data_IF_324106794908
#
_entry.id   IF_324106794908
#
_cell.length_a   1.000
_cell.length_b   1.000
_cell.length_c   1.000
_cell.angle_alpha   90.00
_cell.angle_beta   90.00
_cell.angle_gamma   90.00
#
_symmetry.space_group_name_H-M   'P 1'
#
loop_
_entity.id
_entity.type
_entity.pdbx_description
1 polymer ?
#
# COMPACT_ATOMS: atom_id res chain seq x y z
N UNK A 1 8.84 -18.23 20.63
CA UNK A 1 8.07 -16.73 20.53
C UNK A 1 9.05 -15.89 21.26
N UNK A 2 9.89 -15.09 20.52
CA UNK A 2 10.64 -14.11 21.46
C UNK A 2 9.70 -13.04 21.78
N UNK A 3 10.34 -12.90 22.89
CA UNK A 3 9.18 -11.34 24.16
C UNK A 3 10.03 -9.97 22.75
N UNK A 4 8.98 -9.18 22.70
CA UNK A 4 9.42 -7.77 22.25
C UNK A 4 10.84 -7.01 22.92
N UNK A 5 11.15 -7.25 23.64
CA UNK A 5 12.63 -7.26 24.37
C UNK A 5 13.73 -8.10 24.28
N UNK A 6 13.60 -9.38 23.90
CA UNK A 6 14.50 -10.22 23.34
C UNK A 6 14.64 -10.05 21.59
N UNK A 7 13.76 -9.37 20.90
CA UNK A 7 13.40 -9.51 19.77
C UNK A 7 14.30 -7.76 19.34
N UNK A 8 14.08 -7.21 20.40
CA UNK A 8 15.25 -5.53 20.34
C UNK A 8 16.37 -5.75 20.71
N UNK A 9 16.67 -6.59 21.31
CA UNK A 9 18.51 -7.03 22.01
C UNK A 9 18.96 -8.01 20.65
N UNK A 10 17.92 -9.04 20.11
CA UNK A 10 18.61 -9.86 18.83
C UNK A 10 19.23 -8.69 17.80
N UNK A 11 18.13 -7.75 17.70
CA UNK A 11 18.38 -6.70 16.49
C UNK A 11 19.38 -5.63 17.20
N UNK A 12 19.26 -5.45 18.18
CA UNK A 12 20.27 -4.26 18.59
C UNK A 12 21.63 -4.91 18.47
N UNK A 13 22.27 -6.50 18.20
CA UNK A 13 23.34 -7.06 18.36
C UNK A 13 23.12 -7.02 16.57
N UNK A 14 22.65 -7.22 16.12
CA UNK A 14 22.33 -7.49 14.32
C UNK A 14 22.87 -6.10 14.10
N UNK A 15 22.27 -4.98 14.27
CA UNK A 15 22.23 -3.61 14.35
C UNK A 15 23.62 -3.25 14.15
N UNK A 16 24.47 -3.56 15.44
CA UNK A 16 25.69 -3.15 15.96
C UNK A 16 26.82 -3.90 15.07
N UNK A 17 26.54 -5.18 14.90
CA UNK A 17 27.37 -6.03 13.20
C UNK A 17 27.00 -5.44 12.00
N UNK A 18 25.76 -4.56 11.59
CA UNK A 18 25.62 -3.77 10.22
C UNK A 18 26.19 -2.90 10.62
N UNK A 19 26.38 -1.44 11.64
CA UNK A 19 27.40 -0.17 11.54
C UNK A 19 28.19 -0.70 11.84
N UNK A 20 28.75 -1.47 12.57
CA UNK A 20 30.49 -2.07 12.77
C UNK A 20 31.01 -2.02 11.50
N UNK A 21 30.43 -2.85 10.26
CA UNK A 21 30.84 -3.48 9.41
C UNK A 21 30.95 -1.98 8.28
N UNK A 22 29.96 -1.29 8.48
CA UNK A 22 29.63 -0.19 7.36
C UNK A 22 30.51 1.15 7.62
N UNK A 23 30.99 1.39 8.85
CA UNK A 23 31.40 2.02 9.58
C UNK A 23 33.38 1.46 9.40
N UNK A 24 33.58 0.43 9.20
CA UNK A 24 34.61 -0.31 8.83
C UNK A 24 34.94 0.18 7.36
N UNK A 25 34.13 0.22 6.46
CA UNK A 25 34.45 -0.46 5.16
C UNK A 25 33.92 1.22 4.53
N UNK A 26 33.18 2.05 4.93
CA UNK A 26 33.12 2.97 3.85
C UNK A 26 33.08 4.65 3.79
N UNK A 27 33.18 5.16 5.67
CA UNK A 27 32.74 6.19 6.16
C UNK A 27 31.63 6.96 6.03
N UNK A 28 30.73 6.10 6.27
CA UNK A 28 29.57 7.26 5.97
C UNK A 28 28.40 7.37 6.92
N UNK A 29 28.24 8.50 7.05
CA UNK A 29 27.48 8.47 8.80
C UNK A 29 25.84 9.13 8.63
N UNK A 30 25.69 8.49 7.27
CA UNK A 30 23.66 8.23 7.12
C UNK A 30 23.46 7.16 8.27
N UNK A 31 24.38 6.12 8.00
CA UNK A 31 23.54 5.25 9.11
C UNK A 31 23.81 5.63 10.65
N UNK A 32 24.52 6.06 11.30
CA UNK A 32 24.55 6.82 12.28
C UNK A 32 23.29 8.35 12.32
N UNK A 33 22.71 8.69 12.29
CA UNK A 33 21.71 9.66 11.51
C UNK A 33 20.72 8.90 12.68
N UNK A 34 20.08 7.90 11.81
CA UNK A 34 18.82 6.72 12.09
C UNK A 34 19.27 6.36 13.80
N UNK A 35 20.01 5.85 14.11
CA UNK A 35 20.91 5.45 15.14
C UNK A 35 20.40 6.49 16.35
N UNK A 36 20.70 7.74 16.14
CA UNK A 36 20.16 8.67 17.25
C UNK A 36 18.74 9.10 17.10
N UNK A 37 17.83 8.15 16.89
CA UNK A 37 16.67 8.55 17.42
C UNK A 37 16.29 7.04 17.67
N UNK A 38 16.75 6.45 18.04
CA UNK A 38 16.48 4.76 18.55
C UNK A 38 16.85 5.09 20.02
N UNK A 39 17.43 6.14 20.05
CA UNK A 39 17.77 6.51 21.55
C UNK A 39 17.08 7.47 22.73
N UNK A 40 15.89 7.87 21.87
CA UNK A 40 15.28 8.51 22.52
C UNK A 40 15.27 9.87 22.65
N UNK A 41 16.31 10.86 22.09
CA UNK A 41 16.08 12.11 22.29
C UNK A 41 16.31 12.44 20.67
N UNK A 42 15.52 13.73 19.67
CA UNK A 42 15.17 14.72 20.55
C UNK A 42 14.22 15.45 20.07
N UNK A 43 13.60 16.85 20.36
CA UNK A 43 12.63 17.59 19.33
C UNK A 43 12.86 17.95 18.12
N UNK A 44 11.81 18.13 17.42
CA UNK A 44 11.99 18.70 16.24
C UNK A 44 13.40 19.33 15.89
N UNK A 45 13.78 18.51 14.67
CA UNK A 45 14.99 19.62 14.23
C UNK A 45 14.72 21.46 13.71
N UNK A 46 15.41 22.45 14.59
CA UNK A 46 15.45 23.66 13.73
C UNK A 46 16.20 23.40 12.67
N UNK A 47 15.48 24.20 11.27
CA UNK A 47 15.88 24.44 10.31
C UNK A 47 17.23 25.18 10.04
N UNK A 48 18.49 24.44 9.93
CA UNK A 48 19.45 24.43 8.91
C UNK A 48 18.91 24.99 7.97
N UNK A 49 18.83 26.36 7.44
CA UNK A 49 18.79 26.72 6.09
C UNK A 49 20.08 27.09 5.62
N UNK A 50 20.81 26.13 4.65
CA UNK A 50 21.58 26.33 3.83
C UNK A 50 21.31 27.23 2.68
N UNK A 51 21.72 28.35 2.65
CA UNK A 51 21.35 30.05 1.92
C UNK A 51 21.36 29.90 0.13
N UNK A 52 19.53 29.67 -0.33
CA UNK A 52 19.10 29.69 -1.32
C UNK A 52 17.86 30.35 -0.94
N UNK A 53 18.23 32.07 -1.58
CA UNK A 53 16.61 32.92 -2.14
C UNK A 53 15.85 32.64 -1.26
N UNK A 54 15.44 33.63 -0.53
CA UNK A 54 14.98 34.12 0.78
C UNK A 54 13.32 34.52 1.07
N UNK A 55 13.07 34.66 -0.76
CA UNK A 55 11.61 35.10 -1.17
C UNK A 55 10.81 34.05 -1.20
N UNK A 56 11.66 32.02 -1.70
CA UNK A 56 10.55 31.46 -2.52
C UNK A 56 10.77 30.32 -1.06
N UNK A 57 11.63 30.22 -0.27
CA UNK A 57 11.83 29.17 0.86
C UNK A 57 10.82 29.59 1.70
N UNK A 58 10.64 30.86 1.88
CA UNK A 58 9.29 30.92 3.14
C UNK A 58 7.88 30.60 2.66
N UNK A 59 7.51 31.01 1.46
CA UNK A 59 6.23 30.33 0.85
C UNK A 59 6.23 29.00 1.00
N UNK A 60 6.86 28.62 0.31
CA UNK A 60 7.14 26.59 0.17
C UNK A 60 7.11 26.02 2.05
N UNK A 61 7.87 26.33 2.88
CA UNK A 61 7.87 26.02 4.33
C UNK A 61 6.72 26.37 4.60
N UNK A 62 5.66 27.66 4.51
CA UNK A 62 4.47 27.59 4.96
C UNK A 62 3.30 26.90 4.56
N UNK A 63 3.69 26.63 2.78
CA UNK A 63 2.62 25.30 1.84
C UNK A 63 3.03 24.32 2.57
N UNK A 64 4.13 23.99 2.99
CA UNK A 64 4.62 22.59 3.59
C UNK A 64 3.86 22.14 5.07
N UNK A 65 4.02 23.29 5.79
CA UNK A 65 3.31 23.41 7.28
C UNK A 65 1.75 23.24 7.59
N UNK A 66 1.16 23.88 6.87
CA UNK A 66 -0.12 23.36 6.10
C UNK A 66 -0.35 22.06 5.87
N UNK A 67 -0.29 21.88 4.41
CA UNK A 67 -0.36 20.32 4.30
C UNK A 67 0.02 19.53 5.45
N UNK A 68 1.07 19.51 6.23
CA UNK A 68 1.21 18.45 7.30
C UNK A 68 0.43 18.69 8.41
N UNK A 69 -0.14 20.13 8.57
CA UNK A 69 -1.46 20.11 9.26
C UNK A 69 -3.08 19.65 9.05
N UNK A 70 -3.18 19.81 7.79
CA UNK A 70 -4.32 19.19 7.22
C UNK A 70 -3.82 17.35 7.54
N UNK A 71 -3.05 16.84 6.99
CA UNK A 71 -2.35 15.24 7.46
C UNK A 71 -2.60 15.52 8.71
N UNK A 72 -2.18 15.93 9.64
CA UNK A 72 -2.53 15.69 11.10
C UNK A 72 -3.54 15.71 11.76
N UNK A 73 -5.27 16.91 11.34
CA UNK A 73 -5.95 16.90 11.53
C UNK A 73 -7.15 15.47 10.96
N UNK A 74 -6.73 15.72 9.86
CA UNK A 74 -7.05 13.65 9.03
C UNK A 74 -7.11 12.59 9.52
N UNK A 75 -5.64 11.83 10.60
CA UNK A 75 -5.10 11.05 11.02
C UNK A 75 -6.20 11.04 12.08
N UNK A 76 -5.92 12.68 12.75
CA UNK A 76 -6.29 12.66 14.51
C UNK A 76 -8.16 11.97 14.69
N UNK A 77 -8.55 12.83 13.09
CA UNK A 77 -10.44 11.77 13.02
C UNK A 77 -10.51 10.74 12.79
N UNK A 78 -9.51 10.49 12.25
CA UNK A 78 -9.22 8.48 11.54
C UNK A 78 -9.04 7.55 12.93
N UNK A 79 -8.53 8.34 13.90
CA UNK A 79 -7.57 7.62 15.47
C UNK A 79 -9.18 7.70 15.98
N UNK A 80 -9.41 8.72 16.05
CA UNK A 80 -11.05 9.29 16.71
C UNK A 80 -11.87 8.45 16.68
N UNK A 81 -12.72 7.81 15.40
CA UNK A 81 -13.41 7.08 14.61
C UNK A 81 -12.92 5.69 15.51
N UNK A 82 -11.85 5.02 15.46
CA UNK A 82 -11.42 3.57 15.40
C UNK A 82 -11.70 3.53 17.08
N UNK A 83 -11.29 4.80 18.03
CA UNK A 83 -11.25 4.49 19.73
C UNK A 83 -12.67 4.78 19.96
N UNK A 84 -13.38 5.56 19.49
CA UNK A 84 -15.16 5.57 19.57
C UNK A 84 -15.79 4.10 19.21
N UNK A 85 -15.40 3.67 17.66
CA UNK A 85 -15.74 2.36 17.67
C UNK A 85 -15.75 0.93 18.92
N UNK A 86 -14.00 1.08 19.70
CA UNK A 86 -13.71 0.23 20.44
C UNK A 86 -14.39 0.38 21.85
N UNK A 87 -14.44 2.01 21.69
CA UNK A 87 -15.20 2.23 23.44
C UNK A 87 -16.91 1.46 23.01
N UNK A 88 -17.36 1.95 22.06
CA UNK A 88 -18.81 1.54 21.63
C UNK A 88 -19.29 -0.04 22.09
N UNK A 89 -18.10 -0.78 21.36
CA UNK A 89 -17.98 -2.42 21.28
C UNK A 89 -17.49 -2.71 22.60
N UNK A 90 -17.23 -2.11 23.74
CA UNK A 90 -16.81 -2.62 24.92
C UNK A 90 -15.30 -3.39 24.62
N UNK A 91 -14.90 -3.14 23.52
CA UNK A 91 -13.43 -4.03 23.30
C UNK A 91 -12.51 -2.78 23.26
N UNK A 92 -11.38 -3.69 23.57
CA UNK A 92 -9.86 -2.66 23.67
C UNK A 92 -9.42 -2.10 22.13
N UNK A 93 -9.03 -1.07 22.52
CA UNK A 93 -8.71 -0.29 20.70
C UNK A 93 -7.06 -1.09 20.65
N UNK A 94 -7.60 -2.26 19.61
CA UNK A 94 -6.44 -2.91 18.65
C UNK A 94 -6.20 -2.27 17.14
N UNK A 95 -4.96 -1.40 16.90
CA UNK A 95 -4.64 -1.03 16.17
C UNK A 95 -3.55 -1.48 15.57
N UNK A 96 -2.84 -2.54 15.75
CA UNK A 96 -2.29 -4.19 15.67
C UNK A 96 -2.77 -4.63 14.73
N UNK A 97 -4.20 -5.03 15.14
CA UNK A 97 -5.18 -6.18 14.67
C UNK A 97 -5.49 -5.07 13.46
N UNK A 98 -5.25 -3.77 13.28
CA UNK A 98 -6.55 -2.99 12.39
C UNK A 98 -5.36 -2.90 11.33
N UNK A 99 -5.50 -3.77 10.12
CA UNK A 99 -5.07 -3.96 8.64
C UNK A 99 -5.03 -2.60 7.94
N UNK A 100 -5.87 -1.82 8.39
CA UNK A 100 -6.14 -0.07 7.85
C UNK A 100 -5.21 0.84 7.93
N UNK A 101 -4.60 0.65 9.79
CA UNK A 101 -4.08 1.70 10.45
C UNK A 101 -2.09 1.02 10.68
N UNK A 102 -2.50 -0.07 11.00
CA UNK A 102 -1.14 -1.08 11.18
C UNK A 102 0.21 -0.20 10.15
N UNK A 103 0.35 0.27 8.96
CA UNK A 103 0.76 0.14 8.19
C UNK A 103 1.37 1.58 8.39
N UNK A 104 0.32 2.43 8.76
CA UNK A 104 0.92 4.11 9.06
C UNK A 104 1.39 4.07 10.19
N UNK A 105 1.92 3.35 10.98
CA UNK A 105 2.52 3.62 12.77
C UNK A 105 3.20 4.60 12.21
N UNK A 106 4.88 4.56 11.51
CA UNK A 106 5.55 5.29 11.32
C UNK A 106 5.23 6.51 11.08
N UNK A 107 4.25 7.24 10.29
CA UNK A 107 3.77 8.53 10.52
C UNK A 107 2.68 9.15 11.20
N UNK A 108 2.23 8.38 12.01
CA UNK A 108 1.56 8.54 13.26
C UNK A 108 2.28 9.04 14.69
N UNK A 109 3.87 8.12 14.41
CA UNK A 109 4.41 8.58 15.45
C UNK A 109 5.80 9.90 14.88
N UNK A 110 5.53 10.20 13.28
CA UNK A 110 5.98 11.57 13.43
C UNK A 110 5.15 12.71 13.42
N UNK A 111 3.80 12.40 12.88
CA UNK A 111 2.81 13.74 13.30
C UNK A 111 2.16 13.92 14.94
N UNK A 112 2.45 12.92 15.56
CA UNK A 112 1.70 13.18 16.70
C UNK A 112 3.19 12.43 18.00
N UNK A 113 2.55 13.68 18.90
CA UNK A 113 3.54 13.72 20.04
C UNK A 113 3.32 12.35 20.78
N UNK A 114 3.85 11.46 22.08
CA UNK A 114 3.83 10.28 22.48
C UNK A 114 2.62 11.22 23.39
N UNK A 115 2.63 12.15 24.00
CA UNK A 115 1.00 12.54 25.06
C UNK A 115 0.12 12.96 23.97
N UNK A 116 -0.03 13.60 23.00
CA UNK A 116 -1.26 13.42 22.23
C UNK A 116 -1.49 11.92 21.82
N UNK A 117 -0.60 11.09 21.22
CA UNK A 117 -1.50 9.45 21.74
C UNK A 117 -1.95 9.06 22.70
N UNK A 118 -1.59 9.77 23.80
CA UNK A 118 -1.97 9.02 25.13
C UNK A 118 -3.48 9.35 25.80
N UNK A 119 -3.21 10.93 25.22
CA UNK A 119 -4.46 11.90 24.91
C UNK A 119 -5.62 10.87 23.73
N UNK A 120 -5.64 10.82 22.76
CA UNK A 120 -6.67 9.98 22.00
C UNK A 120 -6.67 8.59 21.83
N UNK A 121 -5.71 7.75 22.45
CA UNK A 121 -5.67 6.38 22.44
C UNK A 121 -5.68 5.35 23.44
N UNK A 122 -4.88 6.34 25.31
CA UNK A 122 -4.78 5.88 26.09
C UNK A 122 -3.26 5.05 26.00
N UNK A 123 -2.57 4.85 27.64
CA UNK A 123 -1.20 4.68 27.64
C UNK A 123 -0.64 3.32 27.16
N UNK A 124 -2.16 2.42 27.26
CA UNK A 124 -1.51 0.98 27.06
C UNK A 124 -0.87 1.07 25.46
N UNK A 125 -1.86 1.59 24.64
CA UNK A 125 -2.39 1.62 22.81
C UNK A 125 -0.70 2.34 22.55
N UNK A 126 -0.91 3.24 22.72
CA UNK A 126 0.30 4.39 22.43
C UNK A 126 1.96 3.87 22.94
N UNK A 127 1.88 3.19 23.97
CA UNK A 127 3.28 1.91 24.16
C UNK A 127 3.25 1.00 23.03
N UNK A 128 2.20 0.44 22.70
CA UNK A 128 2.32 -0.55 22.08
C UNK A 128 2.95 0.02 20.21
N UNK A 129 1.90 0.71 19.83
CA UNK A 129 2.74 2.04 18.74
C UNK A 129 3.92 2.08 18.35
N UNK A 130 4.44 2.39 19.70
CA UNK A 130 5.85 3.33 19.85
C UNK A 130 6.54 1.90 20.15
N UNK A 131 6.33 0.13 19.85
CA UNK A 131 7.25 -0.04 20.48
C UNK A 131 7.23 -1.06 18.90
N UNK A 132 5.88 -1.10 18.32
CA UNK A 132 5.87 -1.56 16.93
C UNK A 132 6.79 -0.42 15.82
N UNK A 133 6.57 1.09 16.02
CA UNK A 133 7.31 1.29 15.29
C UNK A 133 8.33 1.85 15.48
N UNK A 134 9.45 1.18 16.34
CA UNK A 134 10.30 0.62 16.97
C UNK A 134 11.04 -0.34 16.27
N UNK A 135 10.26 -1.59 15.92
CA UNK A 135 10.50 -2.73 15.26
C UNK A 135 10.64 -2.34 13.70
N UNK A 136 9.73 -1.50 13.06
CA UNK A 136 9.67 -1.31 11.70
C UNK A 136 10.90 -0.48 11.23
N UNK A 137 10.69 0.63 12.11
CA UNK A 137 12.46 1.47 11.68
C UNK A 137 12.97 0.46 11.92
N UNK A 138 13.83 -0.58 13.03
CA UNK A 138 15.23 -1.14 12.58
C UNK A 138 14.69 -2.49 11.56
N UNK A 139 13.32 -2.73 11.13
CA UNK A 139 13.15 -4.16 9.96
C UNK A 139 13.87 -3.27 8.75
N UNK A 140 13.65 -1.81 8.62
CA UNK A 140 13.68 -1.08 7.46
C UNK A 140 14.68 -0.84 7.38
N UNK A 141 15.70 -0.90 8.25
CA UNK A 141 17.11 -0.81 7.92
C UNK A 141 17.76 -1.80 7.38
N UNK A 142 17.51 -2.97 8.15
CA UNK A 142 17.79 -4.09 7.38
C UNK A 142 17.30 -4.32 5.72
N UNK A 143 15.93 -4.03 5.57
CA UNK A 143 15.50 -3.81 4.12
C UNK A 143 15.74 -3.22 3.28
N UNK A 144 16.79 -1.94 3.49
CA UNK A 144 17.61 -1.20 2.91
C UNK A 144 18.96 -1.55 2.49
N UNK A 145 19.71 -2.51 3.44
CA UNK A 145 20.92 -3.09 3.51
C UNK A 145 20.44 -3.64 2.15
N UNK A 146 19.44 -4.68 2.24
CA UNK A 146 19.30 -5.67 1.41
C UNK A 146 18.92 -5.25 -0.08
N UNK A 147 18.44 -4.39 0.43
CA UNK A 147 17.30 -3.81 -1.63
C UNK A 147 18.97 -2.62 -2.35
N UNK A 148 19.71 -2.32 -1.67
CA UNK A 148 20.61 -1.47 -2.05
C UNK A 148 21.68 -2.86 -2.68
N UNK A 149 21.92 -3.51 -1.84
CA UNK A 149 22.63 -4.97 -2.45
C UNK A 149 22.01 -5.48 -3.95
N UNK A 150 21.19 -5.57 -3.56
CA UNK A 150 20.13 -6.65 -4.53
C UNK A 150 20.30 -5.38 -5.93
N UNK A 151 19.70 -4.17 -5.99
CA UNK A 151 19.73 -3.01 -6.82
C UNK A 151 21.38 -3.23 -7.43
N UNK A 152 22.35 -3.34 -6.56
CA UNK A 152 24.19 -3.21 -7.28
C UNK A 152 23.63 -4.05 -8.14
N UNK A 153 23.52 -5.92 -7.13
CA UNK A 153 23.88 -6.79 -8.60
C UNK A 153 23.05 -7.27 -9.62
N UNK A 154 21.96 -6.06 -9.73
CA UNK A 154 21.24 -6.12 -10.77
C UNK A 154 21.64 -5.20 -11.85
N UNK A 155 22.22 -3.74 -11.37
CA UNK A 155 22.99 -2.83 -11.92
C UNK A 155 24.43 -3.81 -12.64
N UNK A 156 25.12 -4.01 -11.82
CA UNK A 156 26.22 -4.88 -12.27
C UNK A 156 25.72 -6.02 -13.53
N UNK A 157 24.95 -6.67 -13.18
CA UNK A 157 24.03 -7.78 -14.35
C UNK A 157 23.38 -7.41 -15.69
N UNK A 158 23.55 -5.36 -15.63
CA UNK A 158 22.83 -5.08 -16.79
C UNK A 158 21.23 -5.52 -16.87
N UNK A 159 20.31 -5.07 -15.65
CA UNK A 159 19.41 -6.14 -15.58
C UNK A 159 18.83 -5.22 -15.14
N UNK A 160 17.79 -4.11 -15.63
CA UNK A 160 17.28 -2.96 -15.51
C UNK A 160 15.72 -3.94 -14.71
N UNK A 161 15.21 -3.09 -13.24
CA UNK A 161 14.48 -2.92 -12.60
C UNK A 161 14.19 -1.43 -12.53
N UNK A 162 12.76 -1.67 -12.78
CA UNK A 162 11.37 -0.67 -12.38
C UNK A 162 11.03 -0.61 -10.93
N UNK A 163 11.06 -0.22 -10.44
CA UNK A 163 10.78 0.06 -8.42
C UNK A 163 9.42 0.98 -8.60
N UNK A 164 8.13 0.52 -7.84
CA UNK A 164 7.27 1.13 -8.41
C UNK A 164 5.91 1.43 -6.80
N UNK A 165 6.58 0.36 -6.00
CA UNK A 165 5.93 0.77 -4.69
C UNK A 165 6.57 1.19 -3.49
N UNK A 166 6.50 0.82 -2.18
CA UNK A 166 7.31 1.35 -0.97
C UNK A 166 8.77 1.67 -1.52
N UNK A 167 9.80 1.25 -1.98
CA UNK A 167 11.29 1.73 -2.04
C UNK A 167 11.30 2.82 -2.62
N UNK A 168 10.50 2.40 -3.84
CA UNK A 168 10.48 4.50 -4.72
C UNK A 168 9.57 5.34 -4.48
N UNK A 169 8.44 4.74 -3.71
CA UNK A 169 8.00 5.85 -3.22
C UNK A 169 8.77 6.56 -2.20
N UNK A 170 8.90 5.67 -1.28
CA UNK A 170 10.12 6.41 0.25
C UNK A 170 11.13 7.45 -0.35
N UNK A 171 11.54 6.84 -1.52
CA UNK A 171 13.20 7.50 -1.34
C UNK A 171 12.87 9.05 -2.38
N UNK A 172 11.26 9.10 -3.23
CA UNK A 172 11.07 9.73 -3.83
C UNK A 172 10.09 10.72 -3.86
N UNK A 173 9.26 10.79 -2.88
CA UNK A 173 7.89 11.37 -2.66
C UNK A 173 7.80 11.45 -1.13
N UNK A 174 8.27 10.40 -0.53
CA UNK A 174 8.68 10.85 0.99
C UNK A 174 9.19 11.69 1.04
N UNK A 175 9.08 12.64 2.28
CA UNK A 175 9.86 13.93 3.23
C UNK A 175 10.68 13.23 3.29
N UNK A 176 11.06 11.85 4.38
CA UNK A 176 12.02 10.81 4.59
C UNK A 176 11.47 9.61 4.55
N UNK A 177 12.29 8.93 4.04
CA UNK A 177 12.24 7.76 3.80
C UNK A 177 11.58 6.74 4.82
N UNK A 178 12.08 6.96 6.27
CA UNK A 178 11.32 5.95 7.00
C UNK A 178 10.17 5.93 7.33
N UNK A 179 9.44 6.98 6.50
CA UNK A 179 7.57 7.58 7.31
C UNK A 179 7.25 6.18 6.14
N UNK A 180 7.86 5.73 5.16
CA UNK A 180 7.12 4.60 4.51
C UNK A 180 7.78 3.12 4.29
N UNK A 181 7.80 3.03 5.32
CA UNK A 181 8.43 1.59 5.67
C UNK A 181 7.70 0.58 4.76
N UNK A 182 8.46 -0.74 4.59
CA UNK A 182 8.13 -1.81 3.32
C UNK A 182 8.21 -3.39 3.68
N UNK A 183 7.80 -4.17 3.32
CA UNK A 183 8.22 -5.20 3.63
C UNK A 183 8.30 -6.89 2.89
N UNK A 184 8.68 -5.88 1.42
CA UNK A 184 8.91 -6.82 0.23
C UNK A 184 9.42 -5.46 -0.71
N UNK A 185 9.99 -6.22 -2.09
CA UNK A 185 10.65 -5.22 -2.93
C UNK A 185 9.65 -5.32 -4.16
N UNK A 186 8.84 -4.53 -4.44
CA UNK A 186 8.00 -4.50 -5.73
C UNK A 186 8.77 -4.00 -7.13
N UNK A 187 9.26 -4.58 -8.12
CA UNK A 187 9.62 -4.42 -8.79
C UNK A 187 9.02 -4.73 -10.73
N UNK A 188 8.97 -3.97 -11.18
CA UNK A 188 8.71 -4.51 -13.09
C UNK A 188 10.32 -4.67 -13.80
N UNK A 189 9.52 -6.02 -14.20
CA UNK A 189 11.46 -6.38 -15.02
C UNK A 189 10.66 -6.85 -16.92
N UNK A 190 11.66 -7.02 -17.67
CA UNK A 190 11.22 -6.97 -18.93
C UNK A 190 11.61 -8.18 -18.85
N UNK A 191 10.17 -9.19 -19.25
CA UNK A 191 9.47 -10.86 -20.10
C UNK A 191 11.30 -11.22 -20.78
N UNK A 192 12.04 -11.06 -21.33
CA UNK A 192 13.19 -11.43 -22.14
C UNK A 192 14.26 -11.73 -20.87
N UNK A 193 14.24 -10.63 -19.66
CA UNK A 193 15.43 -10.50 -18.48
C UNK A 193 15.06 -11.41 -17.39
N UNK A 194 13.91 -12.24 -17.23
CA UNK A 194 13.50 -13.05 -15.98
C UNK A 194 14.23 -14.20 -16.44
N UNK A 195 14.63 -14.92 -17.39
CA UNK A 195 15.70 -16.33 -17.03
C UNK A 195 16.95 -15.76 -16.20
N UNK A 196 17.68 -14.59 -16.57
CA UNK A 196 18.55 -14.07 -16.46
C UNK A 196 18.28 -13.53 -14.13
N UNK A 197 17.42 -12.56 -14.09
CA UNK A 197 16.80 -12.44 -12.91
C UNK A 197 16.54 -13.66 -11.95
N UNK A 198 15.88 -14.60 -12.74
CA UNK A 198 15.88 -15.61 -11.61
C UNK A 198 17.31 -16.72 -11.70
N UNK A 199 18.26 -16.75 -12.00
CA UNK A 199 19.73 -16.76 -11.93
C UNK A 199 20.65 -16.28 -10.89
N UNK A 200 20.65 -14.89 -10.71
CA UNK A 200 20.98 -13.87 -10.73
C UNK A 200 20.42 -14.06 -8.78
N UNK A 201 18.69 -14.25 -8.87
CA UNK A 201 18.58 -14.15 -7.44
C UNK A 201 18.94 -15.41 -6.24
N UNK A 202 18.97 -16.51 -7.73
CA UNK A 202 18.97 -17.92 -6.65
C UNK A 202 20.64 -18.21 -6.59
N UNK A 203 21.56 -17.68 -7.42
CA UNK A 203 22.77 -17.44 -7.04
C UNK A 203 22.80 -15.69 -5.40
N UNK A 204 22.22 -15.42 -5.40
CA UNK A 204 22.46 -15.00 -4.43
C UNK A 204 21.15 -15.07 -2.76
N UNK A 205 21.12 -16.75 -2.88
CA UNK A 205 20.11 -17.47 -2.05
C UNK A 205 18.93 -17.26 -1.99
N UNK A 206 17.99 -16.19 -2.97
CA UNK A 206 16.81 -16.43 -2.97
C UNK A 206 16.40 -17.58 -3.27
N UNK A 207 15.21 -17.93 -3.27
CA UNK A 207 14.63 -19.04 -3.63
C UNK A 207 12.91 -18.54 -4.36
N UNK A 208 13.13 -19.43 -5.48
CA UNK A 208 11.70 -18.88 -6.24
C UNK A 208 10.52 -19.73 -4.98
N UNK A 209 9.16 -18.79 -4.28
CA UNK A 209 8.38 -19.29 -3.68
C UNK A 209 7.07 -20.01 -4.95
N UNK A 210 7.28 -21.01 -5.11
CA UNK A 210 5.86 -21.42 -6.12
C UNK A 210 4.72 -21.89 -5.22
N UNK A 211 3.65 -20.81 -5.17
CA UNK A 211 2.50 -20.91 -4.44
C UNK A 211 1.82 -22.04 -5.42
N UNK A 212 1.63 -23.11 -4.77
CA UNK A 212 1.32 -24.40 -5.39
C UNK A 212 -0.43 -23.95 -6.24
N UNK A 213 -1.57 -23.00 -5.64
CA UNK A 213 -2.41 -22.51 -5.92
C UNK A 213 -2.28 -21.88 -7.52
N UNK A 214 -1.53 -21.18 -8.08
CA UNK A 214 -0.80 -20.26 -9.18
C UNK A 214 -0.89 -21.32 -10.36
N UNK A 215 -0.19 -22.25 -10.03
CA UNK A 215 0.48 -22.68 -11.57
C UNK A 215 -1.13 -24.57 -11.44
N UNK A 216 -1.63 -24.67 -10.85
CA UNK A 216 -2.67 -24.87 -11.82
C UNK A 216 -4.36 -24.87 -12.28
N UNK A 217 -4.16 -23.43 -12.00
CA UNK A 217 -5.08 -22.21 -12.64
C UNK A 217 -4.86 -21.19 -13.36
N UNK A 218 -3.38 -20.44 -13.17
CA UNK A 218 -3.54 -19.45 -14.16
C UNK A 218 -1.95 -19.56 -14.91
N UNK A 219 -2.25 -19.67 -16.60
CA UNK A 219 -1.58 -19.73 -17.18
C UNK A 219 -0.71 -18.10 -17.60
N UNK A 220 -1.35 -17.10 -17.63
CA UNK A 220 -1.09 -16.07 -17.63
C UNK A 220 -0.74 -15.13 -16.56
N UNK A 221 0.40 -16.08 -15.79
CA UNK A 221 1.09 -15.21 -14.45
C UNK A 221 2.07 -14.21 -14.98
N UNK A 222 1.71 -13.10 -14.25
CA UNK A 222 2.83 -12.14 -14.55
C UNK A 222 3.60 -11.77 -13.47
N UNK A 223 3.55 -12.17 -11.93
CA UNK A 223 3.85 -12.17 -10.62
C UNK A 223 4.94 -13.35 -10.38
N UNK A 224 6.26 -13.53 -10.01
CA UNK A 224 6.77 -13.89 -9.50
C UNK A 224 7.72 -13.73 -8.18
N UNK A 225 7.34 -14.81 -7.46
CA UNK A 225 7.89 -13.84 -5.56
C UNK A 225 9.00 -14.59 -5.40
N UNK A 226 10.20 -14.02 -5.05
CA UNK A 226 11.46 -14.74 -4.33
C UNK A 226 11.66 -14.26 -2.60
N UNK A 227 11.98 -15.10 -2.07
CA UNK A 227 12.54 -15.38 -0.79
C UNK A 227 13.72 -15.71 -0.36
N UNK A 228 14.14 -14.95 0.57
CA UNK A 228 15.85 -14.98 0.97
C UNK A 228 15.64 -15.34 2.40
N UNK A 229 15.52 -16.70 3.29
CA UNK A 229 15.52 -16.80 4.19
C UNK A 229 17.60 -16.82 5.00
N UNK A 230 17.69 -16.34 5.79
CA UNK A 230 18.82 -16.35 6.50
C UNK A 230 19.12 -17.36 7.65
N UNK A 231 20.10 -18.03 7.63
CA UNK A 231 19.90 -18.59 9.36
C UNK A 231 20.43 -17.90 10.45
N UNK A 232 20.63 -16.62 9.99
CA UNK A 232 21.39 -15.82 11.05
C UNK A 232 20.11 -14.60 11.18
N UNK A 233 19.23 -14.44 10.72
CA UNK A 233 18.25 -13.43 10.34
C UNK A 233 17.01 -14.13 10.67
N UNK A 234 15.69 -13.54 11.66
CA UNK A 234 14.37 -13.87 11.69
C UNK A 234 13.52 -13.02 10.64
N UNK A 235 14.36 -12.15 10.12
CA UNK A 235 13.91 -11.73 8.80
C UNK A 235 13.80 -12.05 7.38
N UNK A 236 12.80 -12.66 6.71
CA UNK A 236 12.73 -13.22 5.25
C UNK A 236 12.90 -11.74 4.91
N UNK A 237 13.41 -11.62 3.55
CA UNK A 237 13.58 -10.26 2.52
C UNK A 237 12.04 -11.38 1.18
N UNK A 238 11.67 -10.37 0.87
CA UNK A 238 10.79 -11.06 -0.31
C UNK A 238 10.48 -9.60 -1.25
N UNK A 239 11.20 -10.37 -2.68
CA UNK A 239 11.56 -9.59 -3.25
C UNK A 239 10.10 -10.28 -4.68
N UNK A 240 9.16 -9.06 -5.17
CA UNK A 240 7.67 -9.55 -5.99
C UNK A 240 8.68 -9.26 -7.65
N UNK A 241 8.73 -10.03 -8.51
CA UNK A 241 9.05 -9.57 -9.75
C UNK A 241 8.30 -9.79 -10.62
N UNK A 242 7.70 -8.49 -11.08
CA UNK A 242 6.16 -8.36 -12.47
C UNK A 242 6.66 -7.81 -13.60
N UNK A 243 5.96 -9.19 -14.59
CA UNK A 243 6.44 -8.84 -16.15
C UNK A 243 5.27 -7.50 -16.58
N UNK A 244 3.77 -7.24 -15.67
CA UNK A 244 2.42 -6.53 -15.78
C UNK A 244 2.11 -6.99 -14.82
N UNK A 245 1.46 -5.77 -14.39
CA UNK A 245 0.24 -5.86 -13.60
C UNK A 245 -0.72 -6.99 -13.67
N UNK A 246 -1.17 -7.42 -12.39
CA UNK A 246 -2.05 -8.70 -12.38
C UNK A 246 -3.18 -8.42 -13.04
N UNK A 247 -3.48 -9.99 -14.14
CA UNK A 247 -4.57 -9.76 -14.82
C UNK A 247 -5.91 -9.86 -14.45
N UNK A 248 -5.82 -9.62 -12.98
CA UNK A 248 -7.41 -10.25 -12.17
C UNK A 248 -8.31 -9.24 -12.17
N UNK A 249 -8.46 -7.87 -13.04
CA UNK A 249 -9.29 -6.93 -13.00
C UNK A 249 -10.05 -6.72 -14.36
N UNK A 250 -11.09 -6.90 -14.23
CA UNK A 250 -12.37 -6.83 -15.58
C UNK A 250 -11.98 -5.41 -16.33
N UNK A 251 -10.92 -5.30 -17.72
CA UNK A 251 -11.14 -4.31 -18.03
C UNK A 251 -9.74 -3.30 -17.57
N UNK A 252 -9.11 -3.11 -17.40
CA UNK A 252 -8.21 -2.71 -16.52
C UNK A 252 -6.99 -2.70 -17.64
N UNK A 253 -6.03 -2.30 -18.39
CA UNK A 253 -5.49 -2.39 -19.32
C UNK A 253 -4.06 -1.66 -19.03
N UNK A 254 -2.88 -1.64 -18.76
CA UNK A 254 -1.81 -1.16 -18.73
C UNK A 254 -1.06 -0.95 -20.06
N UNK A 255 -0.40 -0.36 -20.26
CA UNK A 255 0.25 -0.40 -21.69
C UNK A 255 1.87 -0.24 -20.82
N UNK A 256 2.34 -1.48 -20.87
CA UNK A 256 3.82 -2.07 -20.29
C UNK A 256 4.39 -1.57 -21.08
N UNK A 257 4.70 -1.50 -22.28
CA UNK A 257 5.86 -1.03 -23.28
C UNK A 257 5.60 0.35 -23.30
N UNK A 258 4.68 1.43 -23.18
CA UNK A 258 4.96 2.49 -23.44
C UNK A 258 5.51 3.11 -22.01
N UNK A 259 5.24 2.31 -20.81
CA UNK A 259 5.66 2.63 -19.45
C UNK A 259 6.99 2.28 -19.13
N UNK A 260 7.76 1.59 -19.67
CA UNK A 260 8.92 1.29 -19.90
C UNK A 260 9.51 2.09 -20.84
N UNK A 261 9.20 2.85 -21.99
CA UNK A 261 9.77 4.18 -22.85
C UNK A 261 9.41 5.38 -22.05
N UNK A 262 8.64 5.43 -21.12
CA UNK A 262 8.98 6.78 -20.47
C UNK A 262 9.68 6.43 -18.89
N UNK A 263 9.97 5.26 -18.53
CA UNK A 263 10.15 5.44 -17.30
C UNK A 263 11.75 6.20 -17.06
N UNK A 264 11.35 6.67 -15.31
CA UNK A 264 11.94 7.44 -14.86
C UNK A 264 13.31 7.08 -14.21
N UNK A 265 14.60 7.59 -14.07
CA UNK A 265 15.91 7.55 -13.80
C UNK A 265 15.63 8.29 -12.17
N UNK A 266 15.83 7.50 -10.93
CA UNK A 266 15.99 7.50 -9.40
C UNK A 266 16.74 7.43 -9.22
N UNK A 267 17.46 7.43 -7.98
CA UNK A 267 18.64 6.98 -7.47
C UNK A 267 17.81 6.39 -6.03
N UNK A 268 18.78 4.85 -5.67
CA UNK A 268 17.72 4.38 -4.24
C UNK A 268 18.77 3.86 -3.57
N UNK A 269 18.99 4.46 -2.57
CA UNK A 269 20.33 4.08 -1.26
C UNK A 269 21.50 4.22 -2.13
N UNK A 270 21.61 5.14 -3.24
CA UNK A 270 23.04 5.18 -3.89
C UNK A 270 23.13 4.47 -5.05
N UNK A 271 22.36 3.39 -5.58
CA UNK A 271 21.95 2.71 -6.83
C UNK A 271 20.91 3.14 -7.38
N UNK A 272 21.48 3.33 -9.09
CA UNK A 272 20.28 4.02 -9.98
C UNK A 272 19.34 2.92 -10.39
N UNK A 273 18.64 3.34 -10.49
CA UNK A 273 16.42 2.26 -10.79
C UNK A 273 16.34 3.26 -11.59
N UNK A 274 14.78 2.28 -12.04
CA UNK A 274 13.68 3.11 -12.81
C UNK A 274 12.56 3.07 -11.98
N UNK A 275 11.53 3.95 -12.08
CA UNK A 275 10.31 4.27 -11.88
C UNK A 275 9.27 4.75 -12.89
N UNK A 276 7.89 4.57 -12.54
CA UNK A 276 6.77 4.60 -13.69
C UNK A 276 6.94 6.36 -13.84
N UNK A 277 6.41 6.74 -14.97
CA UNK A 277 6.24 8.03 -15.49
C UNK A 277 5.17 8.93 -14.13
N UNK A 278 4.92 9.43 -13.62
CA UNK A 278 4.38 10.23 -12.43
C UNK A 278 2.62 10.06 -12.94
N UNK A 279 1.89 10.29 -14.45
CA UNK A 279 0.56 9.53 -14.84
C UNK A 279 0.43 8.24 -14.43
N UNK A 280 1.18 7.32 -15.34
CA UNK A 280 0.70 5.96 -15.26
C UNK A 280 1.37 5.67 -13.10
N UNK A 281 1.79 5.76 -13.02
CA UNK A 281 2.30 5.90 -11.01
C UNK A 281 1.13 5.96 -10.60
N UNK A 282 0.52 7.38 -10.57
CA UNK A 282 -0.61 7.97 -10.02
C UNK A 282 -1.95 6.29 -10.34
N UNK A 283 -2.06 6.35 -11.57
CA UNK A 283 -3.27 5.32 -11.62
C UNK A 283 -3.21 3.69 -11.43
N UNK A 284 -1.73 3.40 -11.24
CA UNK A 284 -1.26 1.85 -10.29
C UNK A 284 -1.74 2.01 -8.97
N UNK A 285 -0.95 3.46 -8.94
CA UNK A 285 -1.45 3.44 -6.77
C UNK A 285 -3.03 3.45 -6.81
N UNK A 286 -3.60 4.18 -7.83
CA UNK A 286 -5.27 4.03 -7.31
C UNK A 286 -5.66 2.48 -7.77
N UNK A 287 -5.49 2.24 -8.72
CA UNK A 287 -5.71 0.67 -9.11
C UNK A 287 -5.19 -0.78 -8.03
N UNK A 288 -4.27 -0.55 -7.40
CA UNK A 288 -3.43 -1.44 -6.39
C UNK A 288 -4.08 -1.03 -5.25
N UNK A 289 -4.67 0.00 -4.93
CA UNK A 289 -5.30 0.20 -3.84
C UNK A 289 -6.61 0.26 -4.09
N UNK A 290 -7.45 -0.24 -4.91
CA UNK A 290 -8.67 -1.23 -4.93
C UNK A 290 -8.85 -2.22 -5.40
N UNK A 291 -7.48 -2.87 -5.64
CA UNK A 291 -6.95 -4.04 -6.30
C UNK A 291 -7.31 -4.79 -4.48
N UNK A 292 -7.13 -4.54 -3.62
CA UNK A 292 -6.84 -4.85 -2.46
C UNK A 292 -7.94 -4.68 -1.86
N UNK A 293 -9.21 -3.76 -2.02
CA UNK A 293 -10.29 -3.57 -1.63
C UNK A 293 -9.98 -2.74 -0.64
N UNK A 294 -9.15 -1.87 -0.92
CA UNK A 294 -8.69 -0.45 0.08
C UNK A 294 -8.40 -0.88 1.67
N UNK A 295 -7.77 -1.99 1.73
CA UNK A 295 -7.69 -2.77 3.06
C UNK A 295 -6.56 -1.92 4.07
N UNK A 296 -5.61 -0.97 3.23
CA UNK A 296 -4.92 -0.50 3.83
C UNK A 296 -5.04 1.44 3.67
N UNK A 297 -4.93 2.23 4.36
CA UNK A 297 -5.26 3.20 4.23
C UNK A 297 -3.33 3.92 4.28
N UNK A 298 -2.10 3.34 4.14
CA UNK A 298 -1.12 3.89 3.50
C UNK A 298 -0.96 3.89 2.44
N UNK A 299 -2.07 2.96 1.59
CA UNK A 299 -2.44 3.11 0.02
C UNK A 299 -2.62 4.15 -0.51
N UNK A 300 -3.80 5.03 0.46
CA UNK A 300 -4.24 5.99 0.31
C UNK A 300 -2.95 7.48 -0.04
N UNK A 301 -2.97 7.60 1.60
CA UNK A 301 -2.12 8.10 1.72
C UNK A 301 -0.85 8.41 0.79
N UNK A 302 0.12 7.07 0.26
CA UNK A 302 0.71 6.93 -1.22
C UNK A 302 0.08 7.98 -1.66
N UNK A 303 -0.98 7.84 -2.38
CA UNK A 303 -2.14 8.51 -3.24
C UNK A 303 -1.89 10.43 -3.03
N UNK A 304 -1.79 10.52 -1.64
CA UNK A 304 -1.85 12.09 -0.84
C UNK A 304 -0.92 12.26 -1.54
N UNK A 305 0.86 11.70 -0.44
CA UNK A 305 2.00 12.40 -0.87
C UNK A 305 2.08 12.61 -2.61
N UNK A 306 2.22 11.69 -3.26
CA UNK A 306 2.07 11.68 -4.47
C UNK A 306 1.89 12.66 -5.08
N UNK A 307 0.47 12.80 -4.96
CA UNK A 307 -0.08 14.59 -5.20
C UNK A 307 0.11 15.49 -5.15
N UNK A 308 0.79 15.49 -4.02
CA UNK A 308 1.04 16.99 -3.35
C UNK A 308 2.54 17.45 -4.15
N UNK A 309 3.23 15.95 -4.08
CA UNK A 309 4.92 15.80 -4.84
C UNK A 309 4.62 16.18 -6.03
N UNK A 310 3.88 15.92 -6.45
CA UNK A 310 3.73 16.15 -8.51
C UNK A 310 2.50 17.02 -8.99
N UNK A 311 1.77 17.36 -8.14
CA UNK A 311 0.40 17.72 -8.71
C UNK A 311 0.34 18.83 -8.94
N UNK A 312 1.04 20.03 -9.34
CA UNK A 312 1.53 20.95 -9.44
C UNK A 312 2.18 21.65 -10.82
N UNK A 313 2.42 20.05 -11.51
CA UNK A 313 3.51 20.08 -12.70
C UNK A 313 2.35 19.13 -13.10
N UNK A 314 1.60 18.42 -12.58
CA UNK A 314 0.73 17.23 -13.39
C UNK A 314 -0.16 17.82 -14.54
N UNK A 315 0.07 16.92 -15.50
CA UNK A 315 -1.53 17.08 -16.87
C UNK A 315 -2.56 16.98 -16.31
N UNK A 316 -3.43 17.32 -15.79
CA UNK A 316 -4.74 16.78 -15.29
C UNK A 316 -5.17 16.08 -16.69
N UNK A 317 -5.18 16.66 -18.09
CA UNK A 317 -5.86 16.51 -19.22
C UNK A 317 -5.55 15.09 -19.08
N UNK A 318 -4.09 14.61 -19.39
CA UNK A 318 -3.91 13.41 -20.20
C UNK A 318 -3.63 12.55 -19.04
N UNK A 319 -3.85 12.58 -17.10
CA UNK A 319 -4.07 11.88 -16.93
C UNK A 319 -5.60 11.57 -16.91
N UNK A 320 -6.61 12.57 -17.08
CA UNK A 320 -7.87 11.72 -17.19
C UNK A 320 -8.27 10.98 -18.95
N UNK A 321 -7.40 10.94 -19.88
CA UNK A 321 -7.51 10.98 -20.79
C UNK A 321 -6.90 9.13 -20.62
N UNK A 322 -5.80 9.25 -19.80
CA UNK A 322 -4.75 7.58 -19.86
C UNK A 322 -6.23 6.52 -18.77
N UNK A 323 -6.66 7.74 -17.49
CA UNK A 323 -7.38 6.77 -16.82
C UNK A 323 -8.38 6.26 -18.07
N UNK A 324 -9.35 6.60 -18.75
CA UNK A 324 -10.18 6.48 -19.48
C UNK A 324 -10.03 5.56 -20.63
N UNK A 325 -8.98 5.54 -21.39
CA UNK A 325 -8.35 4.46 -22.13
C UNK A 325 -7.91 3.38 -21.24
N UNK A 326 -7.48 3.33 -20.08
CA UNK A 326 -6.99 2.48 -19.14
C UNK A 326 -8.42 2.08 -18.48
N UNK A 327 -9.69 2.08 -18.39
CA UNK A 327 -10.73 1.59 -17.80
C UNK A 327 -10.39 1.79 -16.42
N UNK A 328 -10.04 2.50 -15.73
CA UNK A 328 -9.76 3.75 -14.17
C UNK A 328 -10.71 4.69 -13.88
N UNK A 329 -11.45 5.77 -14.70
CA UNK A 329 -11.94 6.68 -14.28
C UNK A 329 -12.31 6.91 -13.25
N UNK A 330 -13.39 5.63 -13.13
CA UNK A 330 -14.16 5.77 -11.75
C UNK A 330 -13.43 5.41 -10.48
N UNK A 331 -11.97 4.36 -10.68
CA UNK A 331 -11.31 4.61 -9.46
C UNK A 331 -10.47 5.15 -9.22
N UNK A 332 -9.75 6.16 -10.57
CA UNK A 332 -9.04 7.74 -10.03
C UNK A 332 -10.31 8.41 -9.47
N UNK A 333 -11.54 8.83 -10.02
CA UNK A 333 -12.40 9.89 -9.15
C UNK A 333 -12.41 9.57 -7.69
N UNK A 334 -12.96 8.44 -7.52
CA UNK A 334 -13.11 7.99 -6.04
C UNK A 334 -12.01 7.84 -5.16
N UNK A 335 -10.26 7.93 -5.37
CA UNK A 335 -9.60 8.00 -4.63
C UNK A 335 -8.59 9.71 -4.44
N UNK A 336 -8.96 10.12 -5.48
CA UNK A 336 -9.13 11.50 -6.07
C UNK A 336 -10.02 12.17 -4.48
N UNK A 337 -11.32 11.91 -4.81
CA UNK A 337 -12.61 12.56 -3.74
C UNK A 337 -12.18 12.08 -2.35
N UNK A 338 -11.74 10.96 -2.31
CA UNK A 338 -11.10 10.70 -0.60
C UNK A 338 -9.72 11.60 -0.55
N UNK A 339 -8.91 11.30 -1.50
CA UNK A 339 -7.76 12.60 -0.95
C UNK A 339 -8.26 13.77 -0.49
N UNK A 340 -9.59 14.63 -1.45
CA UNK A 340 -10.11 15.83 -1.76
C UNK A 340 -10.65 16.26 0.14
N UNK A 341 -11.71 14.79 0.20
CA UNK A 341 -12.40 14.95 1.52
C UNK A 341 -11.86 14.59 2.60
N UNK A 342 -10.69 13.83 2.91
CA UNK A 342 -10.10 13.37 4.20
C UNK A 342 -8.60 14.32 4.39
N UNK A 343 -7.88 14.50 3.41
CA UNK A 343 -6.33 15.21 3.74
C UNK A 343 -6.42 16.17 2.83
N UNK A 344 -7.90 16.94 2.32
CA UNK A 344 -7.58 17.76 1.56
C UNK A 344 -6.74 18.95 0.40
N UNK A 345 -6.32 17.54 0.01
CA UNK A 345 -5.37 17.74 -1.44
C UNK A 345 -6.28 18.57 -2.11
N UNK A 346 -5.59 19.92 -3.09
CA UNK A 346 -6.03 20.57 -4.06
C UNK A 346 -6.44 19.97 -5.24
N UNK A 347 -7.49 19.62 -5.54
CA UNK A 347 -7.92 18.98 -6.97
C UNK A 347 -8.72 19.87 -7.78
N UNK A 348 -8.23 20.54 -8.74
CA UNK A 348 -9.34 21.03 -9.48
C UNK A 348 -10.86 20.34 -9.83
N UNK A 349 -11.70 21.62 -9.59
CA UNK A 349 -12.96 21.24 -10.15
C UNK A 349 -13.75 20.42 -11.13
N UNK A 350 -13.05 20.69 -12.68
CA UNK A 350 -13.55 20.09 -13.66
C UNK A 350 -12.80 18.55 -13.72
N UNK A 351 -11.76 18.63 -12.70
CA UNK A 351 -11.46 17.15 -13.27
C UNK A 351 -12.64 15.69 -12.25
N UNK A 352 -13.34 16.25 -11.52
CA UNK A 352 -14.00 15.48 -11.18
C UNK A 352 -15.14 15.72 -11.93
N UNK A 353 -15.76 16.74 -12.63
CA UNK A 353 -17.05 16.47 -13.07
C UNK A 353 -16.65 15.98 -14.77
N UNK A 354 -15.16 15.43 -15.02
CA UNK A 354 -14.81 14.77 -16.44
C UNK A 354 -14.68 13.53 -15.96
N UNK A 355 -14.60 13.28 -14.81
CA UNK A 355 -14.15 11.73 -14.57
C UNK A 355 -15.37 10.90 -13.36
N UNK A 356 -16.69 12.07 -13.74
CA UNK A 356 -17.59 11.56 -12.97
C UNK A 356 -17.88 10.08 -13.40
N UNK A 357 -18.22 9.27 -12.06
CA UNK A 357 -18.44 7.90 -12.43
C UNK A 357 -20.36 8.15 -13.57
N UNK A 358 -20.62 6.57 -13.78
CA UNK A 358 -21.91 6.64 -13.97
C UNK A 358 -22.86 6.64 -12.81
N UNK A 359 -24.58 6.70 -13.19
CA UNK A 359 -25.19 7.26 -11.77
C UNK A 359 -25.20 5.84 -11.16
N UNK A 360 -25.54 4.49 -12.10
CA UNK A 360 -25.32 3.31 -10.98
C UNK A 360 -24.36 2.73 -9.92
N UNK A 361 -23.22 2.74 -10.56
CA UNK A 361 -22.02 2.88 -10.07
C UNK A 361 -21.88 4.15 -8.53
N UNK A 362 -22.42 5.19 -8.78
CA UNK A 362 -22.21 6.40 -7.70
C UNK A 362 -23.85 5.93 -6.96
N UNK A 363 -24.29 5.56 -7.33
CA UNK A 363 -25.73 4.85 -6.27
C UNK A 363 -25.10 3.80 -5.41
N UNK A 364 -24.58 2.72 -5.79
CA UNK A 364 -23.83 1.90 -5.34
C UNK A 364 -22.92 1.99 -4.20
N UNK A 365 -21.54 2.86 -4.76
CA UNK A 365 -20.74 3.34 -3.76
C UNK A 365 -21.12 4.13 -3.03
N UNK A 366 -21.80 5.69 -3.21
CA UNK A 366 -21.68 6.68 -2.24
C UNK A 366 -23.18 6.20 -1.37
N UNK A 367 -23.86 5.43 -1.37
CA UNK A 367 -25.01 5.43 -0.84
C UNK A 367 -25.04 3.85 0.07
N UNK A 368 -24.57 2.97 -0.64
CA UNK A 368 -24.32 1.63 0.04
C UNK A 368 -23.67 1.26 0.24
N UNK A 369 -22.20 1.45 -0.20
CA UNK A 369 -20.91 0.87 -0.09
C UNK A 369 -20.35 1.70 1.20
N UNK A 370 -19.87 2.80 0.60
CA UNK A 370 -19.42 3.91 1.07
C UNK A 370 -20.42 4.95 1.89
N UNK A 371 -21.31 4.84 2.41
CA UNK A 371 -22.04 6.59 2.65
C UNK A 371 -21.14 7.71 3.93
N UNK A 372 -20.14 6.54 4.58
CA UNK A 372 -19.03 7.53 5.15
C UNK A 372 -18.35 6.71 4.90
N UNK A 373 -17.26 7.18 4.04
CA UNK A 373 -16.04 6.93 3.88
C UNK A 373 -15.18 6.72 4.88
N UNK A 374 -15.01 7.64 5.42
CA UNK A 374 -13.75 7.61 6.74
C UNK A 374 -14.20 6.68 7.69
N UNK A 375 -15.18 6.30 7.84
CA UNK A 375 -15.73 4.83 8.82
C UNK A 375 -15.51 3.55 7.93
N UNK A 376 -15.82 3.86 7.08
CA UNK A 376 -15.55 2.34 6.02
C UNK A 376 -14.60 2.29 5.81
N UNK A 377 -13.28 3.23 5.39
CA UNK A 377 -11.72 2.76 5.29
C UNK A 377 -11.09 2.48 6.78
N UNK A 378 -11.77 2.67 7.69
CA UNK A 378 -10.85 2.21 9.10
C UNK A 378 -11.57 1.44 9.78
N UNK A 379 -12.65 1.02 10.16
CA UNK A 379 -13.95 -0.15 11.04
C UNK A 379 -13.45 -0.90 10.37
N UNK A 380 -12.89 -2.03 11.36
CA UNK A 380 -13.27 -3.14 10.61
C UNK A 380 -14.23 -3.99 10.57
N UNK A 381 -15.75 -3.82 11.30
CA UNK A 381 -16.83 -4.27 11.01
C UNK A 381 -17.55 -3.92 9.58
N UNK A 382 -16.98 -2.64 8.72
CA UNK A 382 -17.60 -2.15 7.21
C UNK A 382 -16.52 -2.64 6.22
N UNK A 383 -15.23 -3.64 6.65
CA UNK A 383 -14.53 -4.11 6.03
C UNK A 383 -15.13 -4.78 4.58
N UNK A 384 -16.69 -5.80 4.58
CA UNK A 384 -17.15 -6.09 3.86
C UNK A 384 -18.16 -5.03 3.07
N UNK A 385 -17.70 -3.99 2.94
CA UNK A 385 -18.64 -2.97 2.18
C UNK A 385 -17.20 -2.44 1.42
N UNK A 386 -15.95 -2.33 1.22
CA UNK A 386 -15.24 -2.04 0.95
C UNK A 386 -15.02 -2.85 -0.45
N UNK A 387 -15.30 -4.25 -0.23
CA UNK A 387 -15.64 -5.37 -1.23
C UNK A 387 -16.31 -5.11 -2.38
N UNK A 388 -17.70 -4.37 -2.31
CA UNK A 388 -19.03 -3.80 -2.48
C UNK A 388 -18.26 -2.45 -3.66
N UNK A 389 -17.57 -1.86 -2.70
CA UNK A 389 -16.77 -0.14 -3.46
C UNK A 389 -16.30 -1.17 -4.51
N UNK A 390 -14.95 -1.64 -4.39
CA UNK A 390 -14.45 -2.32 -5.02
C UNK A 390 -14.86 -2.72 -6.81
N UNK A 391 -15.57 -3.67 -6.78
CA UNK A 391 -16.38 -3.93 -7.45
C UNK A 391 -17.26 -3.03 -8.14
N UNK A 392 -18.09 -1.81 -7.83
CA UNK A 392 -18.93 -1.44 -8.45
C UNK A 392 -17.88 0.55 -8.74
N UNK A 393 -17.12 0.78 -8.55
CA UNK A 393 -16.01 1.49 -9.25
C UNK A 393 -15.72 1.13 -10.91
N UNK A 394 -16.60 0.61 -11.90
CA UNK A 394 -16.05 0.53 -12.81
C UNK A 394 -16.35 1.66 -13.79
N UNK A 395 -16.03 2.14 -15.15
CA UNK A 395 -16.42 3.08 -15.78
C UNK A 395 -17.61 3.14 -16.80
N UNK A 396 -17.94 2.04 -17.03
CA UNK A 396 -19.24 1.65 -17.40
C UNK A 396 -20.48 0.95 -17.13
N UNK A 397 -21.53 1.28 -17.28
CA UNK A 397 -23.37 0.19 -16.90
C UNK A 397 -22.93 -1.25 -17.32
N UNK A 398 -22.39 -1.19 -18.72
CA UNK A 398 -22.04 -2.68 -19.26
C UNK A 398 -21.32 -4.04 -18.05
N UNK A 399 -20.20 -2.94 -18.00
CA UNK A 399 -19.23 -3.86 -16.93
C UNK A 399 -19.93 -4.21 -15.85
N UNK A 400 -20.36 -3.07 -15.00
CA UNK A 400 -21.27 -3.35 -13.49
C UNK A 400 -22.05 -4.92 -13.75
N UNK A 401 -23.08 -4.57 -14.62
CA UNK A 401 -23.48 -6.23 -15.17
C UNK A 401 -22.62 -7.24 -15.08
N UNK A 402 -21.60 -6.93 -16.01
CA UNK A 402 -20.61 -7.79 -16.07
C UNK A 402 -20.20 -8.41 -14.63
N UNK A 403 -19.78 -7.73 -13.74
CA UNK A 403 -19.46 -7.76 -12.42
C UNK A 403 -19.87 -8.57 -11.91
N UNK A 404 -21.45 -7.57 -12.07
CA UNK A 404 -22.18 -8.65 -11.47
C UNK A 404 -22.63 -10.27 -11.71
N UNK A 405 -22.41 -10.34 -13.15
CA UNK A 405 -22.76 -12.12 -13.62
C UNK A 405 -21.76 -12.46 -13.12
N UNK A 406 -20.24 -12.37 -13.13
CA UNK A 406 -18.87 -12.84 -12.71
C UNK A 406 -19.22 -13.05 -11.44
N UNK A 407 -19.59 -12.13 -10.60
CA UNK A 407 -19.94 -12.36 -9.44
C UNK A 407 -20.99 -13.86 -8.75
N UNK A 408 -21.60 -14.17 -9.47
CA UNK A 408 -22.60 -14.73 -9.41
C UNK A 408 -22.06 -16.42 -10.21
N UNK A 409 -21.51 -15.89 -11.49
CA UNK A 409 -21.59 -16.80 -11.93
C UNK A 409 -19.56 -16.87 -12.43
N UNK A 410 -19.02 -17.11 -11.43
CA UNK A 410 -17.46 -17.21 -11.75
C UNK A 410 -16.75 -18.03 -12.80
N UNK A 411 -16.04 -18.00 -13.30
CA UNK A 411 -14.85 -18.87 -14.23
C UNK A 411 -14.74 -20.17 -12.88
N UNK A 412 -14.71 -21.49 -13.56
CA UNK A 412 -14.50 -22.48 -12.98
C UNK A 412 -13.15 -22.35 -11.99
N UNK A 413 -12.01 -21.44 -12.97
CA UNK A 413 -10.49 -21.36 -11.99
C UNK A 413 -11.35 -20.33 -10.56
N UNK A 414 -12.32 -19.73 -11.07
CA UNK A 414 -12.14 -18.47 -10.06
C UNK A 414 -13.24 -19.36 -8.90
N UNK A 415 -13.71 -20.43 -8.98
CA UNK A 415 -14.36 -21.47 -8.20
C UNK A 415 -13.56 -22.45 -7.83
N UNK A 416 -12.78 -23.25 -8.39
CA UNK A 416 -11.49 -23.67 -7.67
C UNK A 416 -11.08 -22.92 -6.56
N UNK A 417 -10.60 -22.00 -6.57
CA UNK A 417 -9.66 -21.27 -5.98
C UNK A 417 -10.53 -20.65 -4.69
N UNK A 418 -12.00 -20.53 -4.65
CA UNK A 418 -12.86 -20.29 -3.57
C UNK A 418 -13.43 -21.59 -2.72
N UNK A 419 -13.10 -22.59 -3.08
CA UNK A 419 -13.93 -24.13 -2.77
C UNK A 419 -12.74 -24.94 -2.75
N UNK A 420 -11.57 -24.98 -3.10
CA UNK A 420 -10.35 -26.02 -3.16
C UNK A 420 -10.55 -26.19 -1.37
N UNK A 421 -10.44 -25.38 -0.51
CA UNK A 421 -9.86 -25.79 0.65
C UNK A 421 -11.52 -26.77 1.06
N UNK A 422 -12.56 -26.38 0.97
CA UNK A 422 -13.65 -26.95 1.38
C UNK A 422 -14.22 -28.05 0.64
N UNK A 423 -13.61 -28.57 -0.34
CA UNK A 423 -13.86 -29.30 -1.67
C UNK A 423 -13.60 -30.63 -2.10
N UNK A 424 -13.17 -31.86 -1.97
CA UNK A 424 -12.58 -33.01 -2.46
C UNK A 424 -12.58 -33.14 -4.06
N UNK A 425 -13.65 -32.69 -4.49
CA UNK A 425 -14.06 -33.09 -5.77
C UNK A 425 -12.72 -32.48 -6.65
N UNK A 426 -12.72 -33.03 -7.68
CA UNK A 426 -11.62 -32.60 -9.27
C UNK A 426 -12.21 -31.31 -9.75
N UNK A 427 -10.95 -30.68 -10.22
CA UNK A 427 -11.57 -29.52 -10.79
C UNK A 427 -12.22 -29.37 -11.97
N UNK A 428 -12.71 -30.67 -12.66
CA UNK A 428 -13.33 -30.51 -13.91
C UNK A 428 -15.00 -30.82 -13.17
N UNK A 429 -14.87 -31.28 -12.03
CA UNK A 429 -16.23 -31.14 -11.63
C UNK A 429 -16.69 -29.96 -10.71
N UNK A 430 -15.92 -28.81 -10.99
CA UNK A 430 -16.40 -27.76 -9.73
C UNK A 430 -17.65 -26.92 -10.54
N UNK A 431 -17.92 -27.02 -11.50
CA UNK A 431 -18.82 -26.76 -12.33
C UNK A 431 -20.73 -26.81 -11.52
N UNK A 432 -20.44 -28.12 -11.03
CA UNK A 432 -21.72 -28.25 -9.99
C UNK A 432 -21.74 -26.78 -8.80
N UNK A 433 -20.90 -26.39 -8.83
CA UNK A 433 -20.57 -25.01 -7.35
C UNK A 433 -21.79 -24.21 -8.31
N UNK A 434 -21.79 -24.02 -9.35
CA UNK A 434 -22.83 -22.81 -10.21
C UNK A 434 -24.54 -23.12 -9.34
N UNK A 435 -24.87 -24.78 -9.32
CA UNK A 435 -25.92 -24.37 -8.57
C UNK A 435 -26.12 -23.95 -7.29
N UNK A 436 -25.18 -23.98 -6.11
CA UNK A 436 -25.31 -23.26 -4.81
C UNK A 436 -24.43 -21.67 -4.61
N UNK A 437 -23.52 -21.83 -5.35
CA UNK A 437 -22.28 -20.20 -5.90
C UNK A 437 -23.58 -18.98 -5.31
N UNK A 438 -24.33 -18.90 -6.35
CA UNK A 438 -24.78 -17.73 -6.74
C UNK A 438 -26.05 -17.86 -5.50
N UNK A 439 -26.54 -18.58 -4.71
CA UNK A 439 -27.21 -18.38 -3.64
C UNK A 439 -26.71 -18.19 -2.63
N UNK A 440 -25.01 -19.06 -2.25
CA UNK A 440 -24.31 -19.07 -1.08
C UNK A 440 -23.95 -17.37 -1.33
N UNK A 441 -23.49 -16.63 -2.55
CA UNK A 441 -22.72 -15.33 -2.57
C UNK A 441 -24.09 -14.38 -2.11
N UNK A 442 -25.52 -14.36 -2.78
CA UNK A 442 -26.52 -13.80 -2.49
C UNK A 442 -26.80 -13.71 -0.94
N UNK A 443 -26.83 -15.02 -0.12
CA UNK A 443 -26.86 -15.29 1.31
C UNK A 443 -25.52 -14.05 1.73
N UNK A 444 -24.46 -14.39 1.20
CA UNK A 444 -23.29 -13.58 2.24
C UNK A 444 -23.13 -11.91 2.03
N UNK A 445 -24.10 -11.99 0.36
CA UNK A 445 -24.69 -10.13 0.36
C UNK A 445 -25.37 -9.82 1.35
N UNK A 446 -26.35 -10.02 1.47
CA UNK A 446 -27.71 -9.97 2.61
C UNK A 446 -27.06 -9.46 3.80
N UNK A 447 -26.48 -10.68 4.39
CA UNK A 447 -26.01 -10.97 5.24
C UNK A 447 -24.82 -9.43 5.34
N UNK A 448 -23.75 -9.09 4.99
CA UNK A 448 -22.31 -8.06 5.14
C UNK A 448 -24.10 -6.52 5.11
N UNK A 449 -24.85 -6.44 4.01
CA UNK A 449 -25.76 -5.41 3.86
C UNK A 449 -26.27 -5.18 5.62
N UNK A 450 -27.30 -6.20 5.81
CA UNK A 450 -27.94 -6.45 7.09
C UNK A 450 -27.41 -6.66 8.83
N UNK A 451 -25.80 -7.03 8.69
CA UNK A 451 -25.05 -7.25 10.04
C UNK A 451 -24.99 -5.66 9.93
N UNK A 452 -25.18 -5.06 10.59
CA UNK A 452 -24.82 -3.90 11.73
C UNK A 452 -26.34 -3.66 12.31
N UNK A 453 -27.26 -3.86 12.45
CA UNK A 453 -28.34 -3.89 13.26
C UNK A 453 -28.53 -4.89 14.98
N UNK A 454 -27.92 -5.93 14.65
CA UNK A 454 -28.10 -7.14 15.56
C UNK A 454 -27.36 -6.65 16.64
N UNK A 455 -26.85 -5.68 17.65
CA UNK A 455 -26.68 -5.79 19.08
C UNK A 455 -27.26 -5.00 20.38
N UNK A 456 -28.76 -4.71 19.71
CA UNK A 456 -29.17 -4.05 20.67
C UNK A 456 -30.48 -4.29 21.51
N UNK A 457 -30.20 -5.58 22.00
CA UNK A 457 -31.63 -5.97 23.24
C UNK A 457 -31.01 -7.13 23.73
N UNK A 458 -31.34 -7.44 24.84
CA UNK A 458 -31.13 -8.49 25.70
C UNK A 458 -29.73 -8.97 26.35
N UNK A 459 -29.50 -8.50 27.72
CA UNK A 459 -30.49 -7.97 28.74
C UNK A 459 -29.87 -7.11 30.12
#
# INVERSE_FOLDING_TARGET
MFTNKQLLTILGKALLRITYRSYLLKGDSSVLHNYAFLSGFQEAPKNEAVGLGRGHTQVSAMRQAATMQDDKTALEHLLRLVATDALASGKSIELDSNEALLRLIPILCAYFSRKELIELLGKKVTTRILDLHQLEVVQNLFLEEQLQHLLHLFNEAHIPLMLFKGPALAHTIYSEARLRTYHDFDAFIHPDDMPRADRLLTQMGYAFYEEYRSNVIDRDRTGYNYTLERQDSWLKVVIELHTAPHPSEIGTLFDIEAMWAKAQHIEVLGEPTLTMPPIDHLLYLCWHYRFHSFSRLLWLYDVVVMLRAVGSELDWTALIETARRQQLASTLYYCLSWCHNLFGVEIPADVFARLRPPLICRLLVERIAMPDEAETLVLPRRQARRIIAHRAMVDSTVEIFKVGLQTLFPPPAALARRYMDHSRLPLQLYFLFYLVHPWVTIARGFRYLLGSRSKRRQS
#
